data_IF_399128364045
#
_entry.id   IF_399128364045
#
_cell.length_a   1.000
_cell.length_b   1.000
_cell.length_c   1.000
_cell.angle_alpha   90.00
_cell.angle_beta   90.00
_cell.angle_gamma   90.00
#
_symmetry.space_group_name_H-M   'P 1'
#
loop_
_entity.id
_entity.type
_entity.pdbx_description
1 polymer ?
#
# COMPACT_ATOMS: atom_id res chain seq x y z
N UNK A 1 -6.29 9.86 86.11
CA UNK A 1 -6.69 10.18 85.00
C UNK A 1 -5.97 11.95 84.85
N UNK A 2 -4.61 11.93 84.36
CA UNK A 2 -4.07 12.89 84.01
C UNK A 2 -4.43 13.82 82.74
N UNK A 3 -4.76 14.46 82.62
CA UNK A 3 -4.68 16.26 82.66
C UNK A 3 -3.60 16.72 81.63
N UNK A 4 -3.53 17.18 80.77
CA UNK A 4 -3.61 17.93 80.00
C UNK A 4 -2.10 18.90 80.82
N UNK A 5 -1.90 20.19 79.65
CA UNK A 5 -1.08 21.50 79.87
C UNK A 5 -0.03 21.88 79.94
N UNK A 6 0.74 21.86 78.49
CA UNK A 6 1.37 23.39 78.27
C UNK A 6 2.24 24.01 78.83
N UNK A 7 3.28 24.41 78.31
CA UNK A 7 3.85 25.56 78.16
C UNK A 7 5.08 24.90 77.68
N UNK A 8 5.06 26.29 76.30
CA UNK A 8 6.04 27.27 76.41
C UNK A 8 7.17 27.44 76.48
N UNK A 9 8.59 27.59 74.96
CA UNK A 9 8.98 29.17 75.03
C UNK A 9 10.25 28.77 73.86
N UNK A 10 10.42 29.71 73.24
CA UNK A 10 11.83 30.27 72.83
C UNK A 10 12.39 29.23 71.93
N UNK A 11 12.32 29.76 70.53
CA UNK A 11 12.91 30.99 69.96
C UNK A 11 14.44 30.49 69.37
N UNK A 12 15.09 30.37 68.20
CA UNK A 12 15.81 30.94 67.81
C UNK A 12 15.20 30.88 65.34
N UNK A 13 14.23 31.98 65.18
CA UNK A 13 15.18 33.20 64.55
C UNK A 13 15.98 32.80 63.73
N UNK A 14 15.58 33.86 62.42
CA UNK A 14 16.42 33.86 61.32
C UNK A 14 16.33 32.50 60.51
N UNK A 15 15.78 32.76 59.21
CA UNK A 15 15.49 34.20 58.62
C UNK A 15 14.16 33.60 57.25
N UNK A 16 13.08 34.47 57.33
CA UNK A 16 12.95 35.27 56.27
C UNK A 16 13.30 34.80 54.60
N UNK A 17 12.22 34.73 53.83
CA UNK A 17 11.53 35.96 53.21
C UNK A 17 10.85 35.47 52.09
N UNK A 18 9.34 35.43 51.87
CA UNK A 18 8.88 36.57 51.20
C UNK A 18 7.57 36.34 51.34
N UNK A 19 6.69 36.98 52.39
CA UNK A 19 5.28 37.21 52.05
C UNK A 19 4.89 38.20 50.74
N UNK A 20 4.10 37.99 50.03
CA UNK A 20 2.69 38.77 49.98
C UNK A 20 2.36 38.61 48.30
N UNK A 21 1.22 38.46 47.96
CA UNK A 21 -0.11 39.46 47.85
C UNK A 21 -1.17 38.69 47.44
N UNK A 22 -2.14 38.29 48.56
CA UNK A 22 -3.19 38.46 48.04
C UNK A 22 -4.53 38.71 47.43
N UNK A 23 -5.85 38.09 47.22
CA UNK A 23 -7.02 38.44 46.97
C UNK A 23 -7.09 38.35 45.38
N UNK A 24 -7.59 37.45 44.37
CA UNK A 24 -9.34 37.19 44.27
C UNK A 24 -9.71 36.43 43.42
N UNK A 25 -10.76 35.81 43.69
CA UNK A 25 -11.34 34.62 42.45
C UNK A 25 -10.78 34.07 41.36
N UNK A 26 -10.84 32.71 41.06
CA UNK A 26 -11.14 32.13 40.15
C UNK A 26 -11.64 30.82 40.75
N UNK A 27 -13.12 30.56 40.13
CA UNK A 27 -14.04 29.41 39.94
C UNK A 27 -13.10 27.59 40.02
N UNK A 28 -13.75 27.12 40.90
CA UNK A 28 -13.17 25.56 40.50
C UNK A 28 -13.37 25.44 39.05
N UNK A 29 -12.37 25.44 38.44
CA UNK A 29 -12.33 24.89 36.79
C UNK A 29 -12.18 23.18 37.36
N UNK A 30 -13.31 22.92 37.09
CA UNK A 30 -13.77 21.43 36.53
C UNK A 30 -12.61 21.92 35.24
N UNK A 31 -11.62 20.87 35.05
CA UNK A 31 -10.74 21.29 33.43
C UNK A 31 -11.74 20.10 33.21
N UNK A 32 -12.92 20.14 32.75
CA UNK A 32 -13.54 19.51 31.60
C UNK A 32 -12.40 19.62 30.33
N UNK A 33 -11.25 18.62 30.16
CA UNK A 33 -10.40 18.75 29.01
C UNK A 33 -11.35 17.88 28.02
N UNK A 34 -12.35 18.51 27.56
CA UNK A 34 -12.67 18.48 26.01
C UNK A 34 -11.55 17.88 25.56
N UNK A 35 -10.76 16.68 26.06
CA UNK A 35 -10.22 16.12 24.75
C UNK A 35 -10.85 15.47 23.63
N UNK A 36 -10.36 16.59 22.24
CA UNK A 36 -10.85 15.73 21.24
C UNK A 36 -10.57 14.12 21.21
N UNK A 37 -11.45 13.51 21.18
CA UNK A 37 -11.03 12.06 21.75
C UNK A 37 -10.53 11.30 20.89
N UNK A 38 -9.13 11.24 21.00
CA UNK A 38 -8.18 10.30 20.13
C UNK A 38 -8.97 9.02 19.63
N UNK A 39 -8.96 9.00 18.00
CA UNK A 39 -9.79 7.57 17.78
C UNK A 39 -8.65 6.73 18.15
N UNK A 40 -9.04 5.55 18.10
CA UNK A 40 -8.13 4.16 18.60
C UNK A 40 -7.50 3.49 17.05
N UNK A 41 -6.23 3.79 16.42
CA UNK A 41 -5.93 3.56 15.53
C UNK A 41 -5.53 1.89 15.81
N UNK A 42 -5.59 1.44 16.84
CA UNK A 42 -5.27 -0.12 16.85
C UNK A 42 -6.45 -0.81 16.96
N UNK A 43 -7.10 -0.77 17.71
CA UNK A 43 -8.51 -1.30 17.26
C UNK A 43 -9.47 -1.01 15.44
N UNK A 44 -8.78 0.35 15.21
CA UNK A 44 -9.32 -0.08 13.58
C UNK A 44 -8.48 -0.33 12.64
N UNK A 45 -7.07 -0.63 12.74
CA UNK A 45 -6.15 -1.75 12.12
C UNK A 45 -6.66 -3.17 12.43
N UNK A 46 -7.00 -3.50 13.81
CA UNK A 46 -7.16 -4.82 14.02
C UNK A 46 -8.85 -5.22 13.37
N UNK A 47 -9.43 -4.52 13.25
CA UNK A 47 -10.99 -4.62 12.74
C UNK A 47 -10.67 -4.94 11.27
N UNK A 48 -9.42 -3.75 10.65
CA UNK A 48 -8.98 -3.69 9.09
C UNK A 48 -8.29 -5.17 8.58
N UNK A 49 -7.75 -5.63 9.47
CA UNK A 49 -7.05 -7.07 9.08
C UNK A 49 -8.34 -7.94 9.37
N UNK A 50 -9.63 -8.40 10.03
CA UNK A 50 -10.58 -8.90 10.75
C UNK A 50 -11.38 -8.89 8.72
N UNK A 51 -11.23 -7.96 8.48
CA UNK A 51 -11.89 -7.98 7.55
C UNK A 51 -11.54 -8.14 6.15
N UNK A 52 -10.22 -8.69 5.80
CA UNK A 52 -9.74 -9.69 4.96
C UNK A 52 -10.29 -10.79 4.97
N UNK A 53 -10.02 -11.35 6.29
CA UNK A 53 -10.81 -12.90 6.87
C UNK A 53 -11.86 -13.25 6.78
N UNK A 54 -12.84 -11.95 6.46
CA UNK A 54 -14.36 -12.03 5.84
C UNK A 54 -14.21 -11.93 4.53
N UNK A 55 -13.38 -11.59 3.88
CA UNK A 55 -13.67 -12.16 2.07
C UNK A 55 -12.82 -13.04 1.32
N UNK A 56 -12.04 -13.57 2.61
CA UNK A 56 -11.83 -15.13 2.25
C UNK A 56 -12.43 -16.29 1.61
N UNK A 57 -12.25 -16.27 0.23
CA UNK A 57 -12.86 -17.92 -0.42
C UNK A 57 -11.81 -18.83 -0.30
N UNK A 58 -13.09 -20.12 -0.98
CA UNK A 58 -12.18 -21.47 -1.18
C UNK A 58 -12.45 -22.22 0.56
N UNK A 59 -11.07 -22.67 0.90
CA UNK A 59 -11.40 -23.70 2.70
C UNK A 59 -10.65 -22.60 3.69
N UNK A 60 -11.63 -22.17 4.49
CA UNK A 60 -11.34 -21.40 5.19
C UNK A 60 -10.42 -22.23 6.55
N UNK A 61 -9.53 -21.37 6.80
CA UNK A 61 -8.57 -22.19 8.19
C UNK A 61 -9.48 -22.06 9.34
N UNK A 62 -9.29 -23.76 10.41
CA UNK A 62 -9.88 -23.67 11.07
C UNK A 62 -10.35 -22.69 12.04
N UNK A 63 -8.57 -22.04 12.20
CA UNK A 63 -8.34 -21.20 13.16
C UNK A 63 -8.58 -19.46 12.73
N UNK A 64 -9.45 -19.04 12.16
CA UNK A 64 -10.11 -17.81 11.58
C UNK A 64 -10.72 -17.72 12.85
N UNK A 65 -10.76 -16.25 13.03
CA UNK A 65 -11.33 -15.31 14.01
C UNK A 65 -13.02 -15.04 13.66
N UNK A 66 -12.92 -15.16 12.27
CA UNK A 66 -14.39 -14.50 11.52
C UNK A 66 -15.34 -15.87 11.76
N UNK A 67 -16.42 -16.03 12.60
CA UNK A 67 -16.82 -17.28 12.74
C UNK A 67 -18.45 -17.39 11.88
N UNK A 68 -18.90 -16.62 11.33
CA UNK A 68 -19.67 -16.49 10.42
C UNK A 68 -19.82 -16.78 8.94
N UNK A 69 -18.55 -16.72 8.74
CA UNK A 69 -18.28 -17.26 7.46
C UNK A 69 -17.78 -18.99 7.51
N UNK A 70 -18.14 -19.96 6.49
CA UNK A 70 -17.67 -20.89 6.36
C UNK A 70 -17.05 -21.30 4.74
N UNK A 71 -16.26 -22.45 4.57
CA UNK A 71 -16.13 -22.83 3.09
C UNK A 71 -16.93 -21.87 1.59
N UNK A 72 -16.15 -21.64 1.09
CA UNK A 72 -16.92 -21.42 -0.58
C UNK A 72 -16.50 -21.24 -1.59
N UNK A 73 -16.73 -21.58 -2.60
CA UNK A 73 -16.23 -21.40 -4.09
C UNK A 73 -15.27 -22.51 -4.19
N UNK A 74 -15.60 -23.80 -3.73
CA UNK A 74 -14.81 -25.11 -3.70
C UNK A 74 -14.60 -25.73 -5.07
N UNK A 75 -15.41 -25.34 -5.94
CA UNK A 75 -15.17 -25.74 -7.10
C UNK A 75 -14.10 -24.56 -8.20
N UNK A 76 -14.04 -23.66 -7.66
CA UNK A 76 -13.38 -22.78 -8.73
C UNK A 76 -12.14 -23.11 -9.42
N UNK A 77 -12.58 -23.04 -11.14
CA UNK A 77 -11.61 -23.93 -11.91
C UNK A 77 -11.92 -25.02 -12.25
N UNK A 78 -12.67 -25.59 -11.55
CA UNK A 78 -13.03 -27.52 -11.88
C UNK A 78 -13.27 -26.98 -13.16
N UNK A 79 -13.76 -26.53 -13.67
CA UNK A 79 -14.68 -26.23 -15.33
C UNK A 79 -13.60 -26.70 -16.34
N UNK A 80 -12.52 -26.11 -15.82
CA UNK A 80 -11.20 -25.34 -17.02
C UNK A 80 -9.85 -26.32 -16.54
N UNK A 81 -10.20 -27.24 -15.51
CA UNK A 81 -9.29 -28.00 -15.49
C UNK A 81 -8.04 -27.51 -14.40
N UNK A 82 -8.48 -26.67 -13.67
CA UNK A 82 -7.40 -25.75 -12.67
C UNK A 82 -7.63 -25.62 -11.40
N UNK A 83 -6.95 -25.57 -10.35
CA UNK A 83 -7.49 -25.49 -8.57
C UNK A 83 -7.37 -23.93 -8.90
N UNK A 84 -8.20 -23.26 -8.95
CA UNK A 84 -8.61 -21.55 -8.64
C UNK A 84 -9.19 -21.54 -7.19
N UNK A 85 -9.36 -22.33 -5.98
CA UNK A 85 -9.75 -22.47 -4.86
C UNK A 85 -8.71 -21.65 -4.02
N UNK A 86 -9.37 -20.48 -3.27
CA UNK A 86 -9.16 -19.46 -1.99
C UNK A 86 -8.70 -18.05 -2.85
N UNK A 87 -8.30 -16.72 -2.56
CA UNK A 87 -8.12 -15.61 -3.04
C UNK A 87 -9.03 -15.09 -2.59
N UNK A 88 -9.89 -13.43 -2.90
CA UNK A 88 -10.56 -13.20 -2.01
C UNK A 88 -11.82 -12.84 -3.01
N UNK A 89 -12.87 -12.43 -2.45
CA UNK A 89 -14.14 -11.78 -2.80
C UNK A 89 -14.24 -10.57 -2.92
N UNK A 90 -14.30 -9.76 -3.85
CA UNK A 90 -13.55 -8.71 -4.36
C UNK A 90 -14.54 -7.59 -3.33
N UNK A 91 -15.68 -7.58 -3.43
CA UNK A 91 -16.40 -6.40 -2.53
C UNK A 91 -17.56 -6.99 -1.71
N UNK A 92 -18.99 -6.52 -1.97
CA UNK A 92 -19.85 -7.21 -1.29
C UNK A 92 -20.77 -8.49 -2.67
N UNK A 93 -19.89 -8.96 -3.37
CA UNK A 93 -20.22 -9.64 -4.50
C UNK A 93 -19.19 -10.87 -4.21
N UNK A 94 -19.68 -11.96 -5.14
CA UNK A 94 -18.43 -12.83 -4.53
C UNK A 94 -17.79 -13.20 -6.02
N UNK A 95 -17.08 -12.65 -6.88
CA UNK A 95 -16.35 -12.08 -7.98
C UNK A 95 -14.95 -12.15 -7.19
N UNK A 96 -14.24 -12.97 -7.82
CA UNK A 96 -12.23 -12.83 -7.83
C UNK A 96 -11.99 -11.83 -8.76
N UNK A 97 -11.89 -10.47 -8.67
CA UNK A 97 -11.39 -9.94 -9.92
C UNK A 97 -9.66 -9.53 -9.71
N UNK A 98 -8.78 -10.03 -10.37
CA UNK A 98 -7.62 -10.51 -10.27
C UNK A 98 -6.80 -8.96 -9.93
N UNK A 99 -7.08 -8.03 -10.63
CA UNK A 99 -6.43 -6.72 -10.77
C UNK A 99 -6.77 -5.93 -9.36
N UNK A 100 -7.52 -5.66 -8.50
CA UNK A 100 -7.73 -4.92 -7.61
C UNK A 100 -7.46 -6.05 -6.40
N UNK A 101 -7.59 -7.45 -6.83
CA UNK A 101 -7.19 -8.24 -5.84
C UNK A 101 -5.54 -7.84 -5.31
N UNK A 102 -4.57 -8.25 -6.99
CA UNK A 102 -3.20 -7.70 -6.93
C UNK A 102 -2.83 -6.50 -6.23
N UNK A 103 -3.74 -5.21 -6.75
CA UNK A 103 -3.26 -4.37 -5.84
C UNK A 103 -3.29 -4.37 -4.57
N UNK A 104 -4.36 -4.66 -3.79
CA UNK A 104 -4.39 -5.07 -2.77
C UNK A 104 -3.32 -5.48 -1.75
N UNK A 105 -3.23 -6.78 -2.40
CA UNK A 105 -1.61 -7.47 -1.98
C UNK A 105 -0.38 -6.87 -2.00
N UNK A 106 -0.01 -6.12 -2.76
CA UNK A 106 0.62 -5.32 -3.02
C UNK A 106 0.64 -3.98 -1.64
N UNK A 107 -0.02 -3.41 -1.95
CA UNK A 107 -0.40 -2.30 -0.65
C UNK A 107 0.13 -2.92 0.89
N UNK A 108 -1.20 -4.14 1.03
CA UNK A 108 -0.96 -5.24 2.02
C UNK A 108 0.99 -5.17 2.60
N UNK A 109 1.38 -5.63 1.36
CA UNK A 109 2.80 -5.94 1.25
C UNK A 109 3.40 -4.59 1.74
N UNK A 110 3.23 -3.46 1.04
CA UNK A 110 3.84 -2.54 1.20
C UNK A 110 3.93 -1.71 2.60
N UNK A 111 2.71 -2.01 3.14
CA UNK A 111 2.08 -1.86 4.36
C UNK A 111 3.41 -2.44 5.43
N UNK A 112 3.20 -3.80 5.21
CA UNK A 112 4.52 -4.50 6.50
C UNK A 112 5.72 -4.05 6.30
N UNK A 113 6.17 -3.92 4.59
CA UNK A 113 7.71 -3.56 4.62
C UNK A 113 8.32 -2.07 4.93
N UNK A 114 7.06 -1.12 5.44
CA UNK A 114 7.24 -0.19 6.31
C UNK A 114 6.99 0.20 7.28
N UNK A 115 6.08 -0.63 8.06
CA UNK A 115 5.30 -0.56 9.15
C UNK A 115 5.54 -1.73 9.92
N UNK A 116 6.49 -2.65 9.78
CA UNK A 116 6.23 -4.03 10.29
C UNK A 116 6.87 -3.79 11.65
N UNK A 117 7.48 -3.07 11.99
CA UNK A 117 7.78 -3.08 13.50
C UNK A 117 6.66 -2.49 14.10
N UNK A 118 5.87 -1.62 14.07
CA UNK A 118 4.76 -1.05 14.27
C UNK A 118 3.29 -2.38 14.62
N UNK A 119 3.32 -3.36 13.72
CA UNK A 119 2.64 -4.17 13.22
C UNK A 119 2.85 -5.43 14.62
N UNK A 120 4.17 -5.35 14.44
CA UNK A 120 4.31 -6.10 15.71
C UNK A 120 4.56 -5.58 17.28
N UNK A 121 4.50 -4.31 17.14
CA UNK A 121 4.01 -3.84 18.68
C UNK A 121 2.45 -4.12 18.70
N UNK A 122 1.55 -3.98 17.96
CA UNK A 122 0.48 -4.44 18.31
C UNK A 122 -0.11 -5.12 18.48
N UNK A 123 0.72 -6.79 17.96
CA UNK A 123 0.40 -7.82 17.63
C UNK A 123 -0.36 -8.49 16.22
N UNK A 124 -0.20 -7.29 15.72
CA UNK A 124 -1.20 -7.48 14.30
C UNK A 124 -0.53 -7.72 13.26
N UNK A 125 0.82 -7.93 13.20
CA UNK A 125 2.19 -8.27 12.08
C UNK A 125 1.49 -10.01 11.68
N UNK A 126 1.07 -10.53 12.70
CA UNK A 126 0.61 -12.30 12.17
C UNK A 126 -0.64 -12.32 11.05
N UNK A 127 -1.57 -11.31 11.33
CA UNK A 127 -2.91 -11.77 10.43
C UNK A 127 -2.26 -10.79 9.66
N UNK A 128 -1.60 -9.58 9.62
CA UNK A 128 -1.28 -9.08 8.08
C UNK A 128 -0.34 -9.92 7.38
N UNK A 129 0.46 -10.89 7.88
CA UNK A 129 1.28 -12.12 7.14
C UNK A 129 0.35 -13.06 6.58
N UNK A 130 -0.78 -13.10 7.29
CA UNK A 130 -1.50 -14.45 6.23
C UNK A 130 -2.90 -13.77 5.30
N UNK A 131 -2.87 -12.50 5.73
CA UNK A 131 -3.49 -11.52 4.76
C UNK A 131 -3.11 -11.26 3.53
N UNK A 132 -1.70 -11.25 3.70
CA UNK A 132 -0.75 -11.20 2.24
C UNK A 132 -0.82 -12.78 1.59
N UNK A 133 -0.38 -13.49 2.43
CA UNK A 133 0.19 -15.05 2.35
C UNK A 133 -1.62 -15.53 1.20
N UNK A 134 -2.72 -15.25 2.21
CA UNK A 134 -4.04 -15.79 1.38
C UNK A 134 -4.20 -15.58 -0.14
N UNK A 135 -3.54 -14.24 -0.49
CA UNK A 135 -3.59 -13.41 -1.69
C UNK A 135 -2.43 -14.13 -2.67
N UNK A 136 -1.42 -14.25 -1.82
CA UNK A 136 -0.41 -14.74 -2.79
C UNK A 136 -0.44 -16.30 -3.31
N UNK A 137 -1.07 -17.28 -2.48
CA UNK A 137 -1.15 -18.79 -2.50
C UNK A 137 -1.79 -18.53 -4.04
N UNK A 138 -3.26 -17.96 -4.02
CA UNK A 138 -4.21 -17.93 -4.96
C UNK A 138 -3.85 -17.35 -5.88
N UNK A 139 -2.52 -16.22 -6.12
CA UNK A 139 -1.67 -15.97 -7.80
C UNK A 139 -0.80 -17.20 -7.67
N UNK A 140 -0.32 -18.15 -7.08
CA UNK A 140 0.84 -18.95 -7.30
C UNK A 140 -0.37 -20.36 -8.21
N UNK A 141 -1.64 -20.27 -7.34
CA UNK A 141 -2.49 -21.49 -8.52
C UNK A 141 -3.01 -20.47 -9.45
N UNK A 142 -2.87 -19.02 -9.84
CA UNK A 142 -3.46 -18.31 -10.70
C UNK A 142 -2.61 -18.11 -12.11
N UNK A 143 -1.70 -18.19 -11.38
CA UNK A 143 -0.25 -18.52 -12.71
C UNK A 143 0.18 -19.91 -13.12
N UNK A 144 -0.51 -20.19 -13.87
CA UNK A 144 -0.60 -21.88 -14.54
C UNK A 144 0.84 -22.18 -14.93
N UNK A 145 1.52 -21.33 -15.62
CA UNK A 145 2.66 -21.59 -17.24
C UNK A 145 3.19 -20.07 -16.73
N UNK A 146 4.33 -19.89 -17.49
CA UNK A 146 5.05 -18.31 -17.64
C UNK A 146 4.25 -17.42 -18.32
N UNK A 147 3.10 -17.89 -19.30
CA UNK A 147 2.62 -16.86 -19.97
C UNK A 147 0.95 -16.56 -20.17
N UNK A 148 0.32 -17.39 -18.61
CA UNK A 148 -0.92 -18.03 -18.60
C UNK A 148 -1.10 -17.45 -17.48
N UNK A 149 -2.04 -16.84 -16.56
CA UNK A 149 -2.36 -15.87 -15.80
C UNK A 149 -4.23 -15.65 -15.63
N UNK A 150 -4.81 -17.08 -14.69
CA UNK A 150 -5.92 -16.81 -14.31
C UNK A 150 -6.70 -14.90 -13.71
N UNK A 151 -7.53 -14.84 -14.68
CA UNK A 151 -7.47 -13.63 -14.10
C UNK A 151 -8.85 -13.41 -13.62
N UNK A 152 -10.11 -14.22 -13.36
CA UNK A 152 -11.27 -13.87 -12.58
C UNK A 152 -11.45 -15.37 -12.82
N UNK A 153 -12.42 -15.20 -11.62
CA UNK A 153 -13.37 -16.53 -10.96
C UNK A 153 -14.83 -15.91 -10.73
N UNK A 154 -15.69 -16.18 -11.72
CA UNK A 154 -16.84 -15.94 -11.43
C UNK A 154 -17.30 -15.02 -12.43
N UNK A 155 -18.60 -14.76 -12.87
CA UNK A 155 -19.21 -14.24 -13.62
C UNK A 155 -19.89 -13.15 -13.35
N UNK A 156 -19.50 -12.10 -13.01
CA UNK A 156 -20.50 -10.37 -13.18
C UNK A 156 -21.84 -10.61 -13.07
N UNK A 157 -21.91 -10.45 -14.22
CA UNK A 157 -23.59 -10.32 -14.37
C UNK A 157 -24.49 -11.14 -13.67
N UNK A 158 -24.66 -12.77 -13.58
CA UNK A 158 -24.96 -13.84 -12.65
C UNK A 158 -24.82 -13.68 -11.17
N UNK A 159 -23.34 -12.89 -11.05
CA UNK A 159 -23.13 -13.06 -9.59
C UNK A 159 -23.96 -12.02 -8.59
N UNK A 160 -24.41 -10.31 -9.88
CA UNK A 160 -24.78 -9.24 -9.05
C UNK A 160 -26.03 -9.36 -9.01
N UNK A 161 -26.67 -10.68 -9.96
CA UNK A 161 -28.07 -10.95 -10.00
C UNK A 161 -28.81 -11.06 -8.67
N UNK A 162 -27.79 -12.09 -8.12
CA UNK A 162 -28.72 -13.32 -7.12
C UNK A 162 -27.83 -12.33 -5.42
N UNK A 163 -28.63 -12.05 -4.60
CA UNK A 163 -28.26 -12.11 -3.18
C UNK A 163 -28.19 -13.13 -2.55
N UNK A 164 -27.06 -13.50 -2.20
CA UNK A 164 -26.79 -15.01 -1.63
C UNK A 164 -25.37 -14.75 -1.14
N UNK A 165 -25.20 -15.77 0.04
CA UNK A 165 -24.35 -15.99 0.98
C UNK A 165 -23.34 -17.07 -0.22
N UNK A 166 -21.81 -16.51 0.05
CA UNK A 166 -21.02 -16.81 -0.71
C UNK A 166 -21.45 -18.64 -0.76
N UNK A 167 -21.47 -18.85 0.42
CA UNK A 167 -21.29 -20.63 0.95
C UNK A 167 -22.62 -21.28 0.18
N UNK A 168 -24.07 -20.53 -0.14
CA UNK A 168 -24.60 -21.06 -1.15
C UNK A 168 -24.68 -20.73 -2.60
N UNK A 169 -23.81 -20.48 -2.86
CA UNK A 169 -23.35 -19.62 -4.00
C UNK A 169 -24.01 -20.41 -5.57
N UNK A 170 -24.99 -20.41 -6.05
CA UNK A 170 -25.51 -21.08 -7.54
C UNK A 170 -25.23 -20.28 -8.77
N UNK A 171 -24.59 -18.93 -8.46
CA UNK A 171 -24.23 -18.71 -9.30
C UNK A 171 -23.06 -18.91 -11.04
N UNK A 172 -22.53 -19.01 -11.89
CA UNK A 172 -21.64 -19.50 -12.55
C UNK A 172 -20.65 -19.02 -11.83
N UNK A 173 -19.85 -19.79 -11.68
CA UNK A 173 -18.33 -19.73 -11.05
C UNK A 173 -17.36 -20.06 -12.53
N UNK A 174 -17.49 -19.76 -13.56
CA UNK A 174 -16.62 -19.63 -14.96
C UNK A 174 -15.40 -19.02 -14.94
N UNK A 175 -14.12 -18.96 -14.91
CA UNK A 175 -13.11 -19.01 -15.23
C UNK A 175 -12.53 -18.26 -16.20
N UNK A 176 -12.00 -17.10 -16.22
CA UNK A 176 -11.19 -16.33 -17.35
C UNK A 176 -9.35 -16.29 -16.89
N UNK A 177 -8.93 -16.27 -18.36
CA UNK A 177 -7.44 -15.90 -18.49
C UNK A 177 -6.89 -14.96 -19.79
N UNK A 178 -5.76 -14.31 -19.08
CA UNK A 178 -4.79 -14.05 -19.83
C UNK A 178 -4.00 -14.48 -20.67
N UNK A 179 -3.34 -14.76 -21.38
CA UNK A 179 -2.48 -15.49 -22.27
C UNK A 179 -2.11 -14.55 -23.36
N UNK A 180 -0.66 -15.23 -24.24
CA UNK A 180 0.38 -14.86 -25.46
C UNK A 180 -0.86 -14.17 -26.18
N UNK A 181 -2.23 -14.77 -26.72
CA UNK A 181 -3.24 -14.28 -27.85
C UNK A 181 -4.06 -13.46 -26.93
N UNK A 182 -4.16 -13.57 -25.87
CA UNK A 182 -5.50 -12.16 -24.89
C UNK A 182 -4.68 -12.35 -24.02
N UNK A 183 -3.55 -10.80 -23.83
CA UNK A 183 -2.36 -10.16 -23.23
C UNK A 183 -3.49 -9.56 -22.04
N UNK A 184 -2.99 -9.00 -21.16
CA UNK A 184 -3.27 -8.50 -19.91
C UNK A 184 -2.05 -7.81 -18.99
N UNK A 185 -1.17 -6.90 -19.85
CA UNK A 185 -0.11 -6.37 -18.88
C UNK A 185 -0.45 -5.84 -17.71
N UNK A 186 -1.48 -5.11 -17.77
CA UNK A 186 -1.70 -4.32 -16.59
C UNK A 186 -2.06 -5.22 -15.19
N UNK A 187 -3.24 -5.87 -15.75
CA UNK A 187 -3.21 -7.29 -14.44
C UNK A 187 -1.95 -8.50 -14.00
N UNK A 188 -1.14 -8.27 -15.23
CA UNK A 188 0.51 -9.64 -15.75
C UNK A 188 1.27 -8.69 -14.64
N UNK A 189 1.20 -7.32 -14.80
CA UNK A 189 2.34 -6.38 -14.01
C UNK A 189 1.94 -5.69 -12.37
N UNK A 190 0.85 -5.93 -12.22
CA UNK A 190 -0.14 -5.47 -10.80
C UNK A 190 0.34 -7.04 -10.02
N UNK A 191 0.05 -8.14 -10.62
CA UNK A 191 -0.04 -9.52 -10.33
C UNK A 191 1.07 -9.94 -9.85
N UNK A 192 2.78 -9.41 -11.09
CA UNK A 192 3.89 -9.03 -10.57
C UNK A 192 4.69 -8.23 -9.27
N UNK A 193 3.84 -7.07 -9.30
CA UNK A 193 3.90 -6.08 -7.97
C UNK A 193 3.94 -7.05 -6.77
N UNK A 194 2.36 -7.59 -6.73
CA UNK A 194 1.69 -8.18 -5.58
C UNK A 194 3.13 -9.24 -4.96
N UNK A 195 3.37 -10.12 -6.06
CA UNK A 195 4.22 -11.24 -5.86
C UNK A 195 5.70 -10.86 -5.17
N UNK A 196 6.41 -9.86 -5.81
CA UNK A 196 7.73 -9.27 -5.31
C UNK A 196 7.51 -8.50 -4.47
N UNK A 197 6.51 -7.72 -4.14
CA UNK A 197 6.33 -6.67 -2.68
C UNK A 197 6.25 -8.16 -1.33
N UNK A 198 5.66 -9.09 -2.10
CA UNK A 198 5.15 -9.72 -0.49
C UNK A 198 6.59 -10.83 -0.34
N UNK A 199 7.30 -11.27 -1.56
CA UNK A 199 8.42 -11.75 -1.45
C UNK A 199 9.67 -11.12 -0.14
N UNK A 200 9.49 -9.47 -0.44
CA UNK A 200 10.57 -8.87 0.25
C UNK A 200 9.87 -8.76 1.78
N UNK A 201 7.98 -9.32 2.38
CA UNK A 201 7.92 -9.62 3.67
C UNK A 201 7.79 -11.18 4.23
N UNK A 202 8.22 -11.75 3.13
CA UNK A 202 8.24 -13.21 3.68
C UNK A 202 9.62 -13.80 3.47
N UNK A 203 10.55 -12.80 3.57
CA UNK A 203 12.08 -13.48 2.98
C UNK A 203 13.05 -14.03 4.16
N UNK A 204 12.40 -12.91 5.39
CA UNK A 204 12.68 -13.65 6.85
C UNK A 204 11.73 -14.79 7.21
N UNK A 205 10.70 -14.35 7.35
CA UNK A 205 9.73 -15.70 8.05
C UNK A 205 9.48 -16.95 7.19
N UNK A 206 9.68 -17.43 6.35
CA UNK A 206 9.45 -17.86 5.00
C UNK A 206 10.17 -18.10 4.32
N UNK A 207 11.72 -18.28 3.67
CA UNK A 207 12.79 -18.52 3.47
C UNK A 207 12.47 -19.59 2.01
N UNK A 208 11.68 -20.60 1.98
CA UNK A 208 11.13 -20.83 0.36
C UNK A 208 10.26 -20.54 0.11
N UNK A 209 9.17 -19.81 0.89
CA UNK A 209 8.20 -19.02 0.32
C UNK A 209 8.89 -17.77 -0.78
N UNK A 210 9.62 -17.25 -0.92
CA UNK A 210 10.00 -15.50 -0.70
C UNK A 210 10.75 -15.94 -2.07
N UNK A 211 11.43 -17.64 -2.45
CA UNK A 211 11.62 -17.16 -3.90
C UNK A 211 10.93 -17.75 -5.00
N UNK A 212 9.81 -18.55 -4.35
CA UNK A 212 9.08 -18.96 -5.25
C UNK A 212 7.81 -17.97 -6.01
N UNK A 213 7.91 -17.06 -5.09
CA UNK A 213 7.14 -15.48 -5.25
C UNK A 213 7.57 -14.30 -5.84
N UNK A 214 9.17 -14.45 -5.86
CA UNK A 214 9.82 -14.15 -7.15
C UNK A 214 9.81 -14.63 -8.20
N UNK A 215 9.80 -16.06 -8.12
CA UNK A 215 10.01 -16.62 -9.37
C UNK A 215 8.79 -16.57 -10.47
N UNK A 216 7.53 -16.75 -9.86
CA UNK A 216 6.03 -16.19 -10.66
C UNK A 216 6.40 -14.44 -10.91
N UNK A 217 6.58 -14.15 -10.01
CA UNK A 217 6.80 -12.12 -10.47
C UNK A 217 7.96 -11.68 -11.40
N UNK A 218 8.34 -12.79 -11.69
CA UNK A 218 9.71 -12.43 -12.72
C UNK A 218 9.27 -12.86 -14.30
N UNK A 219 8.16 -14.06 -14.25
CA UNK A 219 7.74 -14.93 -15.05
C UNK A 219 6.57 -14.17 -15.70
N UNK A 220 5.57 -13.29 -14.90
CA UNK A 220 4.65 -12.32 -15.10
C UNK A 220 5.15 -11.04 -15.43
N UNK A 221 6.42 -10.40 -14.44
CA UNK A 221 6.89 -9.27 -15.05
C UNK A 221 7.29 -9.32 -16.64
N UNK A 222 8.01 -10.31 -17.27
CA UNK A 222 8.13 -11.09 -18.66
C UNK A 222 7.34 -10.89 -19.42
N UNK A 223 6.42 -11.89 -19.00
CA UNK A 223 4.38 -11.68 -20.05
C UNK A 223 3.75 -10.55 -19.99
N UNK A 224 3.88 -9.41 -19.29
CA UNK A 224 3.33 -8.54 -19.25
C UNK A 224 4.48 -7.07 -20.13
N UNK A 225 5.43 -7.37 -20.30
CA UNK A 225 5.73 -6.90 -21.19
C UNK A 225 6.35 -7.09 -22.92
N UNK A 226 6.50 -8.44 -23.07
CA UNK A 226 6.25 -9.33 -24.00
C UNK A 226 5.54 -9.00 -24.81
N UNK A 227 4.04 -9.92 -24.41
CA UNK A 227 2.57 -9.38 -24.72
C UNK A 227 1.99 -8.21 -24.38
N UNK A 228 1.84 -7.40 -25.50
CA UNK A 228 1.59 -5.90 -24.53
C UNK A 228 0.03 -5.90 -24.76
N UNK A 229 -0.70 -5.49 -23.85
CA UNK A 229 -2.34 -5.48 -24.39
C UNK A 229 -2.97 -4.88 -22.93
N UNK A 230 -4.44 -4.53 -23.23
CA UNK A 230 -5.09 -4.17 -21.55
C UNK A 230 -6.06 -5.08 -21.20
N UNK A 231 -6.04 -5.81 -20.09
CA UNK A 231 -7.00 -7.17 -19.84
C UNK A 231 -8.18 -7.27 -19.78
N UNK A 232 -9.02 -6.16 -20.13
CA UNK A 232 -9.98 -5.48 -20.22
C UNK A 232 -10.80 -5.58 -21.57
N UNK A 233 -9.60 -5.46 -22.42
CA UNK A 233 -9.71 -5.15 -24.20
C UNK A 233 -9.60 -7.17 -24.49
N UNK A 234 -8.71 -7.94 -23.99
CA UNK A 234 -8.88 -9.60 -23.86
C UNK A 234 -10.31 -10.17 -23.23
N UNK A 235 -10.23 -9.71 -21.88
CA UNK A 235 -11.24 -9.91 -21.26
C UNK A 235 -12.82 -9.15 -21.34
N UNK A 236 -13.42 -8.87 -21.91
CA UNK A 236 -14.89 -8.32 -22.03
C UNK A 236 -15.63 -8.16 -20.95
N UNK A 237 -15.98 -9.71 -20.32
CA UNK A 237 -16.45 -9.26 -18.55
C UNK A 237 -16.06 -8.60 -17.85
N UNK A 238 -14.81 -8.29 -17.35
CA UNK A 238 -14.27 -7.68 -16.68
C UNK A 238 -14.78 -5.82 -17.17
N UNK A 239 -14.77 -5.52 -18.16
CA UNK A 239 -15.25 -4.29 -18.62
C UNK A 239 -15.94 -3.13 -18.02
N UNK A 240 -16.95 -4.39 -17.54
CA UNK A 240 -18.16 -3.19 -17.03
C UNK A 240 -18.10 -3.23 -15.16
N UNK A 241 -17.07 -4.13 -14.63
CA UNK A 241 -16.59 -3.62 -13.42
C UNK A 241 -15.09 -2.87 -13.16
N UNK A 242 -13.98 -3.61 -13.69
CA UNK A 242 -12.73 -2.94 -13.58
C UNK A 242 -11.71 -2.87 -14.48
N UNK A 243 -12.58 -1.84 -15.59
CA UNK A 243 -12.22 -1.67 -16.34
C UNK A 243 -10.63 -0.69 -16.46
N UNK A 244 -9.33 -1.04 -17.24
CA UNK A 244 -8.45 -0.72 -17.39
C UNK A 244 -8.12 1.08 -17.93
N UNK A 245 -8.40 1.72 -16.98
CA UNK A 245 -8.74 2.82 -17.56
C UNK A 245 -7.65 3.81 -17.93
N UNK A 246 -6.65 3.90 -17.50
CA UNK A 246 -5.69 3.91 -17.06
C UNK A 246 -4.71 3.26 -18.36
N UNK A 247 -4.71 2.47 -18.42
CA UNK A 247 -3.90 1.23 -19.45
C UNK A 247 -3.01 0.62 -18.66
N UNK A 248 -2.29 0.16 -19.05
CA UNK A 248 -0.74 -0.32 -18.46
C UNK A 248 0.68 0.15 -18.36
N UNK A 249 0.89 1.67 -18.67
CA UNK A 249 1.96 1.87 -18.54
C UNK A 249 2.37 1.94 -17.30
N UNK A 250 1.68 2.41 -16.45
CA UNK A 250 1.87 2.63 -15.00
C UNK A 250 2.40 1.31 -14.43
N UNK A 251 1.45 0.10 -14.22
CA UNK A 251 1.80 -1.04 -13.91
C UNK A 251 3.06 -2.08 -14.69
N UNK A 252 3.53 -1.70 -15.67
CA UNK A 252 5.11 -1.78 -16.50
C UNK A 252 6.36 -1.07 -15.33
N UNK A 253 5.79 0.08 -15.21
CA UNK A 253 6.79 0.86 -14.27
C UNK A 253 6.49 -0.01 -12.67
N UNK A 254 5.55 0.18 -12.34
CA UNK A 254 5.12 -0.56 -11.12
C UNK A 254 5.94 -1.23 -10.64
N UNK A 255 5.27 -2.80 -11.31
CA UNK A 255 5.96 -4.28 -11.14
C UNK A 255 7.68 -3.68 -11.51
N UNK A 256 7.87 -3.13 -12.13
CA UNK A 256 9.87 -2.99 -12.32
C UNK A 256 10.16 -2.31 -11.29
N UNK A 257 9.35 -1.43 -10.78
CA UNK A 257 10.25 -0.78 -8.96
C UNK A 257 10.08 -1.61 -8.24
N UNK A 258 9.12 -2.78 -8.14
CA UNK A 258 8.91 -3.55 -6.71
C UNK A 258 9.86 -4.65 -6.94
N UNK A 259 10.02 -5.30 -8.30
CA UNK A 259 11.18 -6.34 -8.59
C UNK A 259 12.33 -5.72 -8.25
N UNK A 260 12.75 -4.25 -8.59
CA UNK A 260 14.19 -3.67 -8.24
C UNK A 260 13.95 -3.65 -6.95
N UNK A 261 13.41 -3.40 -6.05
CA UNK A 261 13.26 -3.53 -4.71
C UNK A 261 13.40 -4.86 -4.40
N UNK A 262 13.24 -6.01 -5.04
CA UNK A 262 12.74 -6.88 -3.89
C UNK A 262 14.14 -7.99 -4.48
N UNK A 263 14.88 -7.48 -5.80
CA UNK A 263 16.07 -8.39 -6.22
C UNK A 263 17.60 -7.71 -6.06
N UNK A 264 17.61 -6.33 -5.97
CA UNK A 264 18.63 -5.39 -5.74
C UNK A 264 19.26 -5.52 -7.46
N UNK A 265 18.52 -6.28 -8.28
CA UNK A 265 18.96 -5.72 -9.74
C UNK A 265 19.06 -4.68 -10.52
N UNK A 266 19.70 -4.05 -11.06
CA UNK A 266 19.94 -2.93 -11.76
C UNK A 266 19.22 -2.85 -12.99
N UNK A 267 18.59 -4.13 -13.94
CA UNK A 267 18.29 -4.30 -15.24
C UNK A 267 17.14 -3.39 -14.84
N UNK A 268 16.11 -3.84 -13.73
CA UNK A 268 14.63 -3.53 -13.18
C UNK A 268 14.74 -2.03 -13.21
N UNK A 269 15.36 -1.30 -11.98
CA UNK A 269 15.52 0.25 -12.42
C UNK A 269 16.21 0.63 -13.69
N UNK A 270 16.58 0.21 -14.24
CA UNK A 270 17.56 1.06 -15.33
C UNK A 270 15.77 0.62 -16.70
N UNK A 271 15.47 -0.08 -16.96
CA UNK A 271 13.80 -0.29 -17.33
C UNK A 271 13.02 0.95 -16.81
N UNK A 272 12.57 0.98 -15.75
CA UNK A 272 11.89 2.23 -14.75
C UNK A 272 12.49 3.64 -15.64
N UNK A 273 13.57 3.47 -15.52
CA UNK A 273 14.57 4.90 -16.15
C UNK A 273 14.16 5.39 -17.73
N UNK A 274 14.44 4.13 -18.38
CA UNK A 274 14.71 3.87 -19.26
C UNK A 274 12.93 4.06 -20.27
N UNK A 275 12.30 3.91 -19.54
CA UNK A 275 10.81 3.97 -19.68
C UNK A 275 10.18 4.58 -19.34
N UNK A 276 10.51 5.42 -18.63
CA UNK A 276 9.79 6.71 -17.36
C UNK A 276 9.29 7.85 -18.60
N UNK A 277 9.94 8.20 -19.42
CA UNK A 277 9.37 8.94 -20.22
C UNK A 277 8.26 8.23 -21.48
N UNK A 278 8.43 7.72 -22.08
CA UNK A 278 7.78 7.19 -23.13
C UNK A 278 6.60 6.22 -22.12
N UNK A 279 6.57 5.84 -20.93
CA UNK A 279 5.44 5.60 -20.78
C UNK A 279 4.12 6.41 -19.06
N UNK A 280 5.00 7.47 -19.58
CA UNK A 280 4.04 8.50 -18.46
C UNK A 280 4.63 8.76 -17.14
N UNK A 281 5.54 7.86 -16.84
CA UNK A 281 5.89 8.09 -15.82
C UNK A 281 6.82 9.44 -15.04
N UNK A 282 7.16 10.46 -16.05
CA UNK A 282 7.74 11.81 -16.04
C UNK A 282 6.21 12.63 -16.60
N UNK A 283 5.01 12.14 -16.53
CA UNK A 283 4.09 13.16 -17.23
C UNK A 283 3.27 13.62 -15.35
N UNK A 284 2.45 14.65 -15.73
CA UNK A 284 1.49 15.27 -14.90
C UNK A 284 1.92 14.87 -13.54
N UNK A 285 1.55 15.74 -12.43
CA UNK A 285 1.54 15.65 -11.17
C UNK A 285 -0.20 15.02 -11.17
N UNK A 286 -0.05 13.64 -10.70
CA UNK A 286 -1.42 12.77 -10.64
C UNK A 286 -1.52 12.69 -9.03
N UNK A 287 -3.36 13.03 -9.21
CA UNK A 287 -3.86 13.10 -8.00
C UNK A 287 -4.76 12.08 -7.30
N UNK A 288 -4.46 11.31 -8.50
CA UNK A 288 -5.09 9.61 -7.88
C UNK A 288 -3.50 8.57 -7.91
N UNK A 289 -4.05 7.27 -6.96
CA UNK A 289 -3.37 6.23 -6.88
C UNK A 289 -4.03 5.14 -6.47
N UNK A 290 -4.32 4.25 -6.86
CA UNK A 290 -5.85 3.39 -7.28
C UNK A 290 -4.93 1.96 -7.60
N UNK A 291 -6.41 1.23 -7.58
CA UNK A 291 -6.25 0.15 -8.86
C UNK A 291 -6.01 0.01 -10.26
N UNK A 292 -6.22 0.94 -10.04
CA UNK A 292 -5.81 1.75 -11.67
C UNK A 292 -5.06 2.39 -12.19
N UNK A 293 -4.44 2.94 -10.52
CA UNK A 293 -3.17 4.11 -11.20
C UNK A 293 -2.18 3.85 -10.15
N UNK A 294 -1.09 3.97 -10.98
CA UNK A 294 0.28 3.27 -9.87
C UNK A 294 0.99 4.90 -10.10
N UNK A 295 0.91 5.17 -11.24
CA UNK A 295 2.31 6.46 -11.26
C UNK A 295 2.63 7.07 -10.40
N UNK A 296 1.95 7.44 -9.35
CA UNK A 296 2.43 8.35 -8.03
C UNK A 296 2.86 7.57 -7.14
N UNK A 297 2.98 6.26 -6.55
CA UNK A 297 3.51 5.00 -5.89
C UNK A 297 4.97 4.65 -6.73
N UNK A 298 5.27 4.61 -8.21
CA UNK A 298 6.18 4.42 -9.07
C UNK A 298 7.10 5.73 -8.67
N UNK A 299 6.86 6.84 -8.87
CA UNK A 299 7.58 7.96 -8.21
C UNK A 299 8.53 7.93 -7.03
N UNK A 300 7.29 7.77 -5.79
CA UNK A 300 7.83 7.21 -4.68
C UNK A 300 8.47 6.61 -4.10
N UNK A 301 8.49 5.30 -4.71
CA UNK A 301 9.56 4.38 -4.21
C UNK A 301 10.73 4.72 -5.18
N UNK A 302 10.61 4.96 -6.66
CA UNK A 302 12.08 5.01 -7.24
C UNK A 302 12.58 6.51 -6.52
N UNK A 303 11.95 7.29 -5.76
CA UNK A 303 12.72 8.89 -4.96
C UNK A 303 13.31 8.32 -3.81
N UNK A 304 13.06 6.42 -3.41
CA UNK A 304 13.56 6.39 -2.11
C UNK A 304 14.72 5.41 -2.91
N UNK A 305 14.70 4.69 -3.91
CA UNK A 305 15.60 4.03 -4.16
C UNK A 305 17.44 4.08 -4.56
N UNK A 306 17.65 3.56 -3.46
CA UNK A 306 19.65 3.60 -3.20
C UNK A 306 20.32 3.64 -4.29
N UNK A 307 19.95 2.99 -5.57
CA UNK A 307 20.89 2.77 -6.61
C UNK A 307 20.71 4.44 -7.08
N UNK A 308 19.35 4.74 -7.67
CA UNK A 308 19.00 6.01 -8.25
C UNK A 308 19.71 7.21 -7.62
N UNK A 309 19.78 7.12 -5.82
CA UNK A 309 20.37 8.01 -5.41
C UNK A 309 21.35 7.94 -5.39
N UNK A 310 22.31 6.81 -5.11
CA UNK A 310 23.86 6.96 -5.50
C UNK A 310 24.04 7.51 -6.63
N UNK A 311 23.68 6.79 -7.95
CA UNK A 311 23.73 7.63 -9.51
C UNK A 311 23.77 9.49 -9.20
N UNK A 312 22.51 10.07 -8.47
CA UNK A 312 22.00 10.87 -8.50
C UNK A 312 23.63 11.89 -7.65
N UNK A 313 23.92 11.26 -6.01
CA UNK A 313 24.62 12.10 -5.35
C UNK A 313 26.16 11.97 -6.01
N UNK A 314 26.24 11.03 -6.72
CA UNK A 314 27.64 11.17 -7.51
C UNK A 314 28.07 12.05 -8.47
N UNK A 315 27.05 12.58 -9.21
CA UNK A 315 27.32 13.48 -9.89
C UNK A 315 26.97 15.67 -9.77
N UNK A 316 26.19 15.52 -8.03
CA UNK A 316 26.15 16.86 -7.46
C UNK A 316 27.44 17.22 -7.26
N UNK A 317 28.51 16.55 -7.50
CA UNK A 317 29.89 17.04 -7.19
C UNK A 317 30.95 17.54 -8.69
N UNK A 318 31.48 18.67 -8.74
CA UNK A 318 31.40 19.52 -9.63
C UNK A 318 32.26 19.53 -11.46
N UNK A 319 31.03 20.00 -11.67
CA UNK A 319 31.82 20.37 -13.27
C UNK A 319 32.05 19.51 -14.46
N UNK A 320 33.01 18.08 -14.36
CA UNK A 320 33.44 17.74 -15.05
C UNK A 320 33.32 16.74 -16.17
N UNK A 321 31.67 16.83 -16.46
CA UNK A 321 30.99 15.88 -17.36
C UNK A 321 29.51 16.78 -17.96
N UNK A 322 30.07 17.95 -19.31
CA UNK A 322 29.28 18.17 -20.15
C UNK A 322 28.63 17.34 -20.95
N UNK A 323 29.19 15.72 -21.14
CA UNK A 323 28.90 14.75 -22.47
C UNK A 323 28.37 13.23 -21.87
N UNK A 324 27.41 13.19 -22.06
CA UNK A 324 26.23 11.60 -21.75
C UNK A 324 25.45 12.34 -21.04
N UNK A 325 23.88 11.89 -20.79
CA UNK A 325 23.21 11.44 -21.74
C UNK A 325 22.29 11.99 -21.53
N UNK A 326 20.84 11.55 -22.51
CA UNK A 326 19.43 12.25 -22.31
C UNK A 326 18.93 11.08 -20.67
N UNK A 327 19.14 9.91 -20.55
CA UNK A 327 19.01 9.37 -19.61
C UNK A 327 18.87 10.19 -18.20
N UNK A 328 19.96 11.13 -18.06
CA UNK A 328 20.16 11.60 -16.72
C UNK A 328 19.60 12.25 -16.25
N UNK A 329 18.88 13.42 -17.17
CA UNK A 329 18.36 14.56 -17.46
C UNK A 329 16.69 14.05 -17.01
N UNK A 330 16.17 12.83 -17.38
CA UNK A 330 15.38 11.75 -17.17
C UNK A 330 15.38 11.74 -15.98
N UNK A 331 16.10 11.06 -14.92
CA UNK A 331 16.35 10.99 -13.62
C UNK A 331 16.15 12.06 -12.77
N UNK A 332 16.90 13.11 -12.88
CA UNK A 332 16.91 14.41 -12.51
C UNK A 332 15.51 14.95 -12.47
N UNK A 333 15.00 14.96 -13.93
CA UNK A 333 13.26 15.77 -13.64
C UNK A 333 12.31 14.10 -13.05
N UNK A 334 13.10 13.11 -13.10
CA UNK A 334 11.84 12.14 -12.49
C UNK A 334 12.04 12.87 -10.98
N UNK A 335 13.33 12.98 -10.36
CA UNK A 335 13.07 13.16 -9.10
C UNK A 335 12.54 14.76 -8.57
N UNK A 336 12.99 15.37 -9.22
CA UNK A 336 12.20 16.78 -9.06
C UNK A 336 10.54 16.86 -9.61
N UNK A 337 10.27 15.86 -10.64
CA UNK A 337 8.57 16.09 -10.87
C UNK A 337 8.21 15.76 -9.43
N UNK A 338 9.05 14.36 -9.46
CA UNK A 338 8.51 14.12 -7.96
C UNK A 338 8.37 14.33 -6.68
N UNK A 339 9.36 15.11 -6.61
CA UNK A 339 9.37 16.08 -5.43
C UNK A 339 8.57 17.38 -5.56
N UNK A 340 7.86 17.74 -6.84
CA UNK A 340 6.78 18.98 -7.17
C UNK A 340 5.54 18.35 -7.58
N UNK A 341 5.43 17.15 -7.29
CA UNK A 341 4.48 16.24 -7.29
C UNK A 341 3.70 15.67 -6.13
N UNK A 342 4.87 15.46 -4.92
CA UNK A 342 5.02 15.33 -3.14
C UNK A 342 4.20 16.67 -2.99
N UNK A 343 5.19 17.84 -3.52
CA UNK A 343 4.54 19.09 -3.06
C UNK A 343 2.99 19.48 -3.67
N UNK A 344 2.62 18.86 -4.57
CA UNK A 344 1.36 19.82 -5.11
C UNK A 344 0.45 18.91 -4.35
N UNK A 345 0.33 17.36 -4.15
CA UNK A 345 -0.24 16.30 -3.27
C UNK A 345 -0.19 17.23 -1.90
N UNK A 346 0.61 17.67 -1.16
CA UNK A 346 0.40 18.48 0.32
C UNK A 346 -0.44 19.28 0.35
N UNK A 347 -0.30 20.30 -1.11
CA UNK A 347 -1.12 21.45 -1.13
C UNK A 347 -2.63 21.16 -1.60
N UNK A 348 -3.07 20.02 -2.22
CA UNK A 348 -4.30 19.99 -1.84
C UNK A 348 -4.94 19.18 -1.02
N UNK A 349 -4.71 18.89 0.07
CA UNK A 349 -5.25 18.28 1.56
C UNK A 349 -5.41 19.27 2.20
N UNK A 350 -4.72 20.39 2.40
CA UNK A 350 -5.05 21.52 3.37
C UNK A 350 -6.39 22.54 2.83
N UNK A 351 -6.89 22.11 1.32
CA UNK A 351 -7.85 22.57 1.04
C UNK A 351 -9.24 21.79 1.23
N UNK A 352 -9.20 20.16 0.95
CA UNK A 352 -10.27 19.28 1.17
C UNK A 352 -10.42 18.85 2.36
N UNK A 353 -10.23 19.43 4.21
CA UNK A 353 -10.69 18.90 4.92
C UNK A 353 -11.74 20.04 5.16
N UNK A 354 -12.32 20.78 4.14
CA UNK A 354 -14.00 21.29 4.41
C UNK A 354 -15.00 20.88 3.63
N UNK A 355 -14.31 20.02 2.98
CA UNK A 355 -16.00 19.25 2.75
C UNK A 355 -15.60 17.82 2.21
N UNK A 356 -17.04 17.03 2.74
CA UNK A 356 -16.72 15.32 2.48
C UNK A 356 -17.65 15.18 1.28
N UNK A 357 -16.94 13.92 0.79
CA UNK A 357 -18.12 13.43 -0.52
C UNK A 357 -16.68 12.21 -0.70
N UNK A 358 -17.53 11.36 -0.74
CA UNK A 358 -16.98 9.91 -1.22
C UNK A 358 -15.93 9.39 -2.52
N UNK A 359 -15.69 10.37 -3.24
CA UNK A 359 -14.75 10.34 -4.27
C UNK A 359 -13.45 11.00 -3.58
N UNK A 360 -13.34 11.29 -2.64
CA UNK A 360 -12.28 12.05 -1.92
C UNK A 360 -11.63 10.86 -0.76
N UNK A 361 -11.92 9.20 -1.01
CA UNK A 361 -11.59 8.61 -0.24
C UNK A 361 -10.09 7.93 -1.00
N UNK A 362 -10.23 8.49 -1.94
CA UNK A 362 -9.08 7.71 -3.18
C UNK A 362 -7.73 8.84 -2.89
N UNK A 363 -7.96 10.28 -2.26
CA UNK A 363 -6.65 11.06 -2.21
C UNK A 363 -6.25 10.88 -0.43
N UNK A 364 -7.46 10.37 -0.05
CA UNK A 364 -6.53 10.50 1.15
C UNK A 364 -5.92 8.87 1.59
N UNK A 365 -5.91 7.80 1.15
CA UNK A 365 -5.19 6.64 1.56
C UNK A 365 -3.60 6.69 0.75
N UNK A 366 -3.65 7.78 0.00
CA UNK A 366 -2.52 7.85 -0.80
C UNK A 366 -1.97 8.75 -0.63
N UNK A 367 -1.80 10.28 0.07
CA UNK A 367 -1.10 11.35 0.82
C UNK A 367 -0.67 10.82 2.04
N UNK A 368 -1.42 10.16 2.96
CA UNK A 368 -0.97 10.18 4.05
C UNK A 368 0.25 9.07 3.90
N UNK A 369 0.22 7.90 3.31
CA UNK A 369 1.28 6.65 3.40
C UNK A 369 2.61 8.00 2.85
N UNK A 370 2.09 8.43 1.79
CA UNK A 370 3.25 9.43 1.15
C UNK A 370 4.32 10.46 2.19
N UNK A 371 2.99 11.05 2.95
CA UNK A 371 3.48 12.12 3.84
C UNK A 371 4.45 11.65 5.10
N UNK A 372 4.42 10.68 5.53
CA UNK A 372 4.97 10.03 6.61
C UNK A 372 5.92 9.26 6.18
N UNK A 373 6.37 8.60 5.29
CA UNK A 373 6.88 7.62 5.10
C UNK A 373 8.26 8.73 4.22
N UNK A 374 7.61 9.43 3.21
CA UNK A 374 9.13 10.97 2.72
C UNK A 374 8.88 11.77 3.59
N UNK A 375 8.69 11.83 4.47
CA UNK A 375 8.93 12.54 5.54
C UNK A 375 9.83 11.86 6.72
N UNK A 376 9.55 10.58 7.27
CA UNK A 376 10.54 9.65 7.60
C UNK A 376 12.00 9.21 7.12
N UNK A 377 11.86 9.11 5.53
CA UNK A 377 12.89 9.57 4.81
C UNK A 377 14.21 10.30 4.71
N UNK A 378 13.32 11.50 4.74
CA UNK A 378 13.70 12.91 5.38
C UNK A 378 14.45 12.76 6.23
N UNK A 379 13.90 12.62 7.68
CA UNK A 379 14.44 12.29 9.01
C UNK A 379 15.84 11.55 8.69
N UNK A 380 15.66 10.01 8.07
CA UNK A 380 16.33 9.18 8.03
C UNK A 380 17.78 9.74 7.45
N UNK A 381 17.34 10.65 6.58
CA UNK A 381 18.62 11.20 5.50
C UNK A 381 19.02 12.29 6.10
N UNK A 382 18.61 13.17 7.25
CA UNK A 382 19.02 14.36 7.57
C UNK A 382 19.02 15.36 6.39
N UNK A 383 17.71 15.41 5.33
CA UNK A 383 17.70 16.16 4.28
C UNK A 383 15.90 17.00 4.72
N UNK A 384 16.11 18.42 4.23
CA UNK A 384 15.27 19.14 4.10
C UNK A 384 14.31 18.95 2.36
N UNK A 385 13.17 19.25 2.69
CA UNK A 385 12.38 19.42 1.45
C UNK A 385 12.49 20.89 1.08
N UNK A 386 13.27 21.38 -0.43
CA UNK A 386 13.24 22.69 -0.83
C UNK A 386 11.71 22.89 -1.60
N UNK A 387 11.01 24.13 -0.99
CA UNK A 387 10.40 24.02 -2.05
C UNK A 387 9.91 25.95 -2.42
N UNK A 388 9.13 26.04 -3.55
CA UNK A 388 9.06 27.17 -4.31
C UNK A 388 9.00 28.47 -3.51
N UNK A 389 8.11 28.06 -1.82
CA UNK A 389 7.49 28.98 -1.01
C UNK A 389 8.43 28.73 0.25
N UNK A 390 9.58 27.99 0.35
CA UNK A 390 10.22 27.56 1.44
C UNK A 390 10.92 26.46 1.66
N UNK A 391 11.29 26.30 2.59
CA UNK A 391 12.46 24.89 3.04
C UNK A 391 11.31 24.69 4.42
N UNK A 392 10.64 22.94 3.74
CA UNK A 392 9.88 22.18 4.64
C UNK A 392 10.64 21.58 5.60
N UNK A 393 10.81 21.57 6.79
CA UNK A 393 10.85 19.81 7.93
C UNK A 393 10.19 18.61 7.62
N UNK A 394 11.21 17.65 7.93
CA UNK A 394 10.28 16.48 8.64
C UNK A 394 9.12 16.54 8.86
N UNK A 395 9.42 17.21 10.19
CA UNK A 395 8.28 17.68 11.44
C UNK A 395 7.08 18.46 11.39
#
# INVERSE_FOLDING_TARGET
MTVKEIHRHKRWHLLLILITISSAASLIGVSSETGVGGFDYGEALSKSLLYFEAQRSGRLPYNQRVTWRDHSGLTDGLEQGVDLVGGYHDAGDHVKFGLPMAFTVTMLSWSVIEYGDSLASTGELSHALEAIKWGTDYFIKAHTSPNVLWAEVGDGDTDHYCWQRPEDMTTSRRAFKIDENNPGSDLARETAAAMAAASIVFRTTNPHYSPLLLHHAQQLFEFGDKYRGKYDESLRVVKSYYASVSGYMDELLWGATWLSRATDNDHYISYVVDMAHQLGGLSWAMSEFSWDVKFAGVQLLASMNRILNKKYKNHLLPEKCKKKTKKYQIIIRYISHTISNIQQLFKYFIFVCNNINIKKFKINKFSFLEKFRYSDHLRKSNSNLECHEGTVTPD
#
